data_IF_777002470752
#
_entry.id   IF_777002470752
#
_cell.length_a   1.000
_cell.length_b   1.000
_cell.length_c   1.000
_cell.angle_alpha   90.00
_cell.angle_beta   90.00
_cell.angle_gamma   90.00
#
_symmetry.space_group_name_H-M   'P 1'
#
loop_
_entity.id
_entity.type
_entity.pdbx_description
1 polymer ?
#
# COMPACT_ATOMS: atom_id res chain seq x y z
N UNK A 1 -13.83 -17.23 -8.47
CA UNK A 1 -13.32 -15.83 -7.52
C UNK A 1 -13.71 -16.24 -6.05
N UNK A 2 -12.96 -16.89 -5.22
CA UNK A 2 -13.37 -16.68 -3.53
C UNK A 2 -13.19 -15.01 -3.43
N UNK A 3 -14.20 -14.21 -2.92
CA UNK A 3 -13.65 -13.09 -2.36
C UNK A 3 -13.07 -13.11 -1.20
N UNK A 4 -12.07 -12.91 -1.12
CA UNK A 4 -11.25 -12.76 0.08
C UNK A 4 -11.52 -11.74 0.77
N UNK A 5 -12.66 -11.32 1.77
CA UNK A 5 -12.98 -10.01 2.16
C UNK A 5 -11.66 -9.95 3.07
N UNK A 6 -11.15 -10.39 3.95
CA UNK A 6 -10.02 -10.09 4.56
C UNK A 6 -8.62 -9.69 4.31
N UNK A 7 -8.45 -10.14 2.92
CA UNK A 7 -7.25 -9.44 2.04
C UNK A 7 -7.32 -8.36 1.53
N UNK A 8 -8.55 -8.31 1.13
CA UNK A 8 -8.87 -6.97 0.00
C UNK A 8 -9.47 -5.98 1.82
N UNK A 9 -9.48 -6.09 2.78
CA UNK A 9 -9.69 -5.31 3.92
C UNK A 9 -8.17 -4.83 4.65
N UNK A 10 -7.41 -5.71 4.77
CA UNK A 10 -6.18 -5.32 4.68
C UNK A 10 -5.04 -4.59 3.48
N UNK A 11 -5.15 -5.11 2.53
CA UNK A 11 -5.40 -4.25 1.51
C UNK A 11 -5.38 -2.51 1.26
N UNK A 12 -6.72 -2.56 1.79
CA UNK A 12 -7.56 -1.01 1.97
C UNK A 12 -7.08 -0.56 2.87
N UNK A 13 -6.27 -0.93 4.03
CA UNK A 13 -5.92 -0.23 5.52
C UNK A 13 -4.58 0.46 5.14
N UNK A 14 -3.41 -0.71 4.09
CA UNK A 14 -2.43 -0.23 3.94
C UNK A 14 -2.25 1.13 3.08
N UNK A 15 -3.21 0.83 2.36
CA UNK A 15 -3.46 1.58 0.86
C UNK A 15 -3.43 2.98 1.39
N UNK A 16 -4.50 3.11 2.58
CA UNK A 16 -5.33 4.44 3.38
C UNK A 16 -4.14 4.75 4.32
N UNK A 17 -3.92 3.91 5.21
CA UNK A 17 -1.96 4.25 5.89
C UNK A 17 -0.82 5.08 4.91
N UNK A 18 -0.73 4.92 3.90
CA UNK A 18 0.39 5.04 3.14
C UNK A 18 -0.09 6.56 3.05
N UNK A 19 -1.09 6.69 2.21
CA UNK A 19 -1.53 8.04 1.40
C UNK A 19 -1.58 9.10 2.48
N UNK A 20 -2.30 8.66 3.71
CA UNK A 20 -2.54 9.27 5.11
C UNK A 20 -1.15 10.05 5.07
N UNK A 21 -0.36 8.83 5.91
CA UNK A 21 0.55 9.24 5.97
C UNK A 21 2.14 9.82 5.33
N UNK A 22 2.15 9.68 3.84
CA UNK A 22 3.25 10.59 2.92
C UNK A 22 2.14 11.83 2.89
N UNK A 23 0.50 12.38 3.06
CA UNK A 23 0.17 13.60 3.36
C UNK A 23 0.27 14.60 4.86
N UNK A 24 0.91 13.53 6.06
CA UNK A 24 0.77 14.24 7.24
C UNK A 24 2.30 14.50 7.51
N UNK A 25 3.02 13.56 7.18
CA UNK A 25 4.54 14.06 7.21
C UNK A 25 5.27 14.71 6.73
N UNK A 26 5.75 15.81 7.58
CA UNK A 26 6.26 17.28 7.31
C UNK A 26 7.54 16.73 6.15
N UNK A 27 8.05 15.64 6.05
CA UNK A 27 9.47 15.86 5.72
C UNK A 27 8.48 16.11 3.49
N UNK A 28 7.52 15.26 3.30
CA UNK A 28 6.90 14.83 2.16
C UNK A 28 5.88 16.20 1.76
N UNK A 29 6.03 16.50 2.06
CA UNK A 29 4.80 18.22 2.33
C UNK A 29 5.67 19.48 1.57
N UNK A 30 7.03 19.28 1.88
CA UNK A 30 8.25 20.37 0.76
C UNK A 30 8.56 19.52 -0.57
N UNK A 31 8.42 18.28 -1.19
CA UNK A 31 8.78 17.39 -1.81
C UNK A 31 8.07 17.88 -2.61
N UNK A 32 8.95 17.68 -4.34
CA UNK A 32 8.10 18.09 -5.62
C UNK A 32 7.00 16.94 -5.53
N UNK A 33 5.94 17.29 -6.17
CA UNK A 33 4.95 16.02 -6.54
C UNK A 33 5.54 14.93 -7.18
N UNK A 34 6.10 14.69 -8.05
CA UNK A 34 6.69 13.80 -8.92
C UNK A 34 8.07 12.85 -8.10
N UNK A 35 8.67 13.23 -7.44
CA UNK A 35 9.15 12.69 -6.00
C UNK A 35 8.57 11.86 -4.87
N UNK A 36 7.07 12.67 -4.75
CA UNK A 36 6.34 11.86 -3.50
C UNK A 36 5.54 11.35 -4.27
N UNK A 37 5.18 11.18 -5.50
CA UNK A 37 4.44 10.11 -6.32
C UNK A 37 5.16 8.78 -6.30
N UNK A 38 6.59 9.07 -6.64
CA UNK A 38 7.46 8.23 -7.02
C UNK A 38 7.59 7.18 -5.72
N UNK A 39 8.08 7.81 -4.77
CA UNK A 39 8.25 7.21 -2.95
C UNK A 39 7.30 6.55 -2.72
N UNK A 40 5.80 7.33 -2.70
CA UNK A 40 4.51 6.65 -2.60
C UNK A 40 4.35 5.36 -3.62
N UNK A 41 4.66 5.18 -4.37
CA UNK A 41 4.92 4.23 -5.44
C UNK A 41 5.17 2.82 -4.96
N UNK A 42 6.51 3.51 -5.03
CA UNK A 42 7.80 2.61 -4.16
C UNK A 42 7.28 1.72 -2.70
N UNK A 43 6.96 2.33 -1.83
CA UNK A 43 6.73 2.04 -0.80
C UNK A 43 5.38 1.11 -1.02
N UNK A 44 4.09 1.21 -1.59
CA UNK A 44 3.19 1.01 -1.90
C UNK A 44 3.04 -0.49 -2.66
N UNK A 45 3.87 -0.60 -3.71
CA UNK A 45 4.66 -1.60 -4.02
C UNK A 45 5.12 -3.11 -3.38
N UNK A 46 6.33 -2.27 -2.53
CA UNK A 46 6.86 -2.93 -1.45
C UNK A 46 5.97 -3.70 -0.62
N UNK A 47 4.66 -2.74 -0.25
CA UNK A 47 4.37 -3.27 1.37
C UNK A 47 3.23 -4.56 0.71
N UNK A 48 2.74 -4.25 -0.64
CA UNK A 48 1.39 -5.45 -0.92
C UNK A 48 2.24 -6.47 -1.75
N UNK A 49 3.87 -6.14 -2.11
CA UNK A 49 4.92 -7.14 -2.46
C UNK A 49 4.57 -7.91 -1.80
N UNK A 50 4.92 -8.04 -0.07
CA UNK A 50 5.32 -8.58 1.21
C UNK A 50 3.92 -9.17 1.29
N UNK A 51 2.36 -8.64 1.34
CA UNK A 51 1.41 -9.09 1.49
C UNK A 51 1.13 -10.23 1.07
N UNK A 52 1.85 -10.40 -0.64
CA UNK A 52 1.39 -10.81 -1.62
C UNK A 52 2.11 -12.45 -1.76
N UNK A 53 3.22 -12.18 -0.79
CA UNK A 53 4.15 -13.22 -0.57
C UNK A 53 3.18 -14.17 0.80
N UNK A 54 3.22 -13.22 1.99
CA UNK A 54 3.22 -13.91 2.80
C UNK A 54 1.17 -14.64 2.67
N UNK A 55 0.56 -13.82 2.27
CA UNK A 55 -1.11 -14.40 1.58
C UNK A 55 -1.20 -14.12 0.74
N UNK A 56 -0.86 -14.53 0.11
CA UNK A 56 -1.03 -14.94 -1.78
C UNK A 56 -2.80 -14.77 -1.50
N UNK A 57 -3.15 -13.98 -2.65
CA UNK A 57 -4.66 -14.10 -2.71
C UNK A 57 -4.69 -15.23 -3.53
N UNK A 58 -5.79 -16.15 -3.47
CA UNK A 58 -6.49 -16.69 -3.92
C UNK A 58 -5.72 -18.28 -3.60
N UNK A 59 -4.33 -18.41 -2.60
CA UNK A 59 -4.07 -20.04 -2.69
C UNK A 59 -5.03 -20.43 -1.53
N UNK A 60 -5.99 -20.64 -0.92
CA UNK A 60 -7.12 -21.04 0.00
C UNK A 60 -7.68 -22.10 -1.21
N UNK A 61 -6.97 -22.61 -2.56
CA UNK A 61 -7.76 -23.40 -3.55
C UNK A 61 -7.54 -25.01 -3.49
#
# INVERSE_FOLDING_TARGET
>A
MQFDIPHIIVTAIILYSVIWGMQHIAPFSEMSKGKRNGIQFIILFVLLFILNIIWPYGSGA
#
